data_IF_833769247433
#
_entry.id   IF_833769247433
#
_cell.length_a   1.000
_cell.length_b   1.000
_cell.length_c   1.000
_cell.angle_alpha   90.00
_cell.angle_beta   90.00
_cell.angle_gamma   90.00
#
_symmetry.space_group_name_H-M   'P 1'
#
loop_
_entity.id
_entity.type
_entity.pdbx_description
1 polymer ?
#
# COMPACT_ATOMS: atom_id res chain seq x y z
N UNK A 1 -9.90 8.44 -10.16
CA UNK A 1 -10.48 6.54 -9.38
C UNK A 1 -11.59 7.17 -8.85
N UNK A 2 -11.22 7.30 -7.41
CA UNK A 2 -12.98 7.01 -6.75
C UNK A 2 -14.19 7.86 -6.86
N UNK A 3 -13.59 9.66 -7.85
CA UNK A 3 -14.77 10.54 -8.39
C UNK A 3 -15.57 9.59 -9.43
N UNK A 4 -14.59 8.83 -9.87
CA UNK A 4 -15.28 7.82 -11.18
C UNK A 4 -16.01 6.66 -11.19
N UNK A 5 -15.48 5.93 -10.09
CA UNK A 5 -17.32 4.98 -9.46
C UNK A 5 -18.03 5.76 -8.62
N UNK A 6 -18.15 6.81 -7.61
CA UNK A 6 -19.05 7.51 -7.40
C UNK A 6 -20.15 7.98 -8.39
N UNK A 7 -20.08 7.73 -9.84
CA UNK A 7 -20.97 7.47 -11.09
C UNK A 7 -21.03 6.81 -11.46
N UNK A 8 -21.15 5.60 -10.98
CA UNK A 8 -21.25 4.16 -12.11
C UNK A 8 -22.06 3.30 -11.09
N UNK A 9 -22.63 3.50 -10.01
CA UNK A 9 -23.67 3.22 -9.35
C UNK A 9 -22.42 1.49 -8.50
N UNK A 10 -22.06 1.33 -8.44
CA UNK A 10 -21.33 -0.06 -8.07
C UNK A 10 -21.30 -0.48 -6.77
N UNK A 11 -21.27 -1.46 -6.03
CA UNK A 11 -21.25 -1.67 -4.82
C UNK A 11 -19.95 -1.56 -4.18
N UNK A 12 -19.67 -0.01 -3.23
CA UNK A 12 -18.35 0.59 -2.85
C UNK A 12 -17.23 -0.56 -2.62
N UNK A 13 -17.79 -1.59 -2.44
CA UNK A 13 -17.10 -2.94 -2.35
C UNK A 13 -15.72 -3.30 -3.15
N UNK A 14 -16.30 -3.09 -4.38
CA UNK A 14 -15.72 -3.69 -5.56
C UNK A 14 -14.85 -2.41 -5.70
N UNK A 15 -15.40 -1.34 -5.94
CA UNK A 15 -14.49 -0.09 -6.23
C UNK A 15 -12.86 -0.06 -5.45
N UNK A 16 -12.97 -0.25 -4.01
CA UNK A 16 -11.92 -0.36 -3.27
C UNK A 16 -10.92 -1.85 -3.76
N UNK A 17 -11.73 -3.09 -3.98
CA UNK A 17 -10.83 -4.05 -4.04
C UNK A 17 -10.16 -3.75 -5.20
N UNK A 18 -10.61 -2.82 -6.53
CA UNK A 18 -10.07 -2.66 -7.60
C UNK A 18 -8.78 -1.77 -7.20
N UNK A 19 -9.53 -0.33 -6.44
CA UNK A 19 -8.47 0.64 -6.72
C UNK A 19 -7.46 -0.15 -5.44
N UNK A 20 -7.28 -0.72 -4.27
CA UNK A 20 -6.40 -1.65 -3.87
C UNK A 20 -5.61 -2.54 -5.19
N UNK A 21 -6.04 -3.72 -5.96
CA UNK A 21 -5.30 -3.81 -6.41
C UNK A 21 -4.57 -3.35 -7.42
N UNK A 22 -5.14 -2.07 -8.52
CA UNK A 22 -4.12 -1.44 -9.37
C UNK A 22 -2.74 -0.49 -8.53
N UNK A 23 -2.96 -0.73 -7.33
CA UNK A 23 -2.10 0.12 -6.25
C UNK A 23 -0.75 -0.42 -5.65
N UNK A 24 -1.29 -1.90 -5.46
CA UNK A 24 -0.40 -3.00 -5.10
C UNK A 24 0.62 -3.27 -5.76
N UNK A 25 0.37 -3.77 -6.95
CA UNK A 25 1.39 -4.02 -8.20
C UNK A 25 2.34 -2.78 -8.19
N UNK A 26 2.14 -1.58 -8.38
CA UNK A 26 2.99 -0.81 -8.45
C UNK A 26 4.14 -0.44 -6.93
N UNK A 27 3.23 -0.57 -5.53
CA UNK A 27 3.94 -0.59 -4.20
C UNK A 27 4.99 -2.03 -4.94
N UNK A 28 4.51 -2.88 -5.11
CA UNK A 28 5.33 -4.10 -4.54
C UNK A 28 6.64 -4.19 -5.84
N UNK A 29 6.39 -3.55 -6.86
CA UNK A 29 7.58 -3.45 -7.75
C UNK A 29 8.67 -2.10 -7.23
N UNK A 30 8.07 -1.02 -6.68
CA UNK A 30 8.97 -0.49 -6.07
C UNK A 30 9.40 -0.74 -4.62
N UNK A 31 9.25 -1.88 -3.85
CA UNK A 31 9.64 -2.36 -3.05
C UNK A 31 10.82 -3.99 -3.62
N UNK A 32 10.38 -4.05 -4.05
CA UNK A 32 11.02 -5.27 -4.84
C UNK A 32 12.37 -4.76 -5.50
N UNK A 33 12.39 -3.37 -6.65
CA UNK A 33 13.56 -2.26 -6.89
C UNK A 33 14.22 -2.01 -5.41
N UNK A 34 13.73 -1.65 -4.20
CA UNK A 34 14.27 -1.12 -3.07
C UNK A 34 15.29 -2.24 -2.49
N UNK A 35 14.36 -3.66 -2.73
CA UNK A 35 15.51 -4.12 -2.15
C UNK A 35 16.87 -5.21 -2.60
N UNK A 36 16.59 -5.23 -4.16
CA UNK A 36 17.60 -5.81 -5.00
C UNK A 36 18.62 -4.67 -4.86
N UNK A 37 18.45 -3.50 -4.81
CA UNK A 37 19.66 -2.30 -4.61
C UNK A 37 19.79 -1.58 -3.22
N UNK A 38 19.27 -2.48 -2.66
CA UNK A 38 20.07 -2.47 -0.91
C UNK A 38 20.77 -3.93 -0.71
N UNK A 39 20.40 -5.20 -1.34
CA UNK A 39 21.48 -6.30 -1.82
C UNK A 39 22.90 -5.66 -1.87
N UNK A 40 22.49 -5.30 -3.07
CA UNK A 40 24.00 -4.73 -3.59
C UNK A 40 24.98 -3.61 -2.39
N UNK A 41 24.24 -2.83 -1.61
CA UNK A 41 24.66 -2.24 -0.36
C UNK A 41 25.48 -2.93 0.25
N UNK A 42 24.61 -3.99 0.43
CA UNK A 42 25.22 -5.07 1.81
C UNK A 42 26.52 -5.31 1.36
N UNK A 43 27.03 -5.46 0.56
CA UNK A 43 28.68 -5.84 0.20
C UNK A 43 29.50 -5.01 0.72
N UNK A 44 29.54 -3.79 0.54
CA UNK A 44 30.24 -2.72 1.06
C UNK A 44 29.92 -2.49 2.59
N UNK A 45 31.05 -2.72 3.44
CA UNK A 45 30.79 -2.31 4.89
C UNK A 45 30.55 -1.23 5.47
N UNK A 46 30.65 -0.53 4.60
CA UNK A 46 30.75 0.77 5.02
C UNK A 46 29.37 1.60 4.82
N UNK A 47 28.43 0.79 4.08
CA UNK A 47 26.69 1.16 3.82
C UNK A 47 26.21 0.27 4.41
N UNK A 48 26.87 -0.91 4.90
CA UNK A 48 26.16 -1.83 5.33
C UNK A 48 24.48 -1.47 6.41
N UNK A 49 25.23 -0.52 7.50
CA UNK A 49 24.46 -0.21 8.25
C UNK A 49 22.74 0.84 7.39
N UNK A 50 23.24 1.30 6.49
CA UNK A 50 22.21 1.99 5.78
C UNK A 50 21.69 0.89 5.03
N UNK A 51 21.83 0.36 3.92
CA UNK A 51 21.05 -1.19 3.60
C UNK A 51 20.07 -1.69 4.81
N UNK A 52 20.39 -2.32 5.76
CA UNK A 52 19.94 -2.72 6.74
C UNK A 52 18.35 -2.00 7.05
N UNK A 53 18.54 -0.46 7.23
CA UNK A 53 17.55 0.18 7.99
C UNK A 53 16.73 0.60 6.44
N UNK A 54 17.61 0.57 5.84
CA UNK A 54 16.44 0.83 4.04
C UNK A 54 15.23 -0.17 3.68
N UNK A 55 16.04 -1.89 3.74
CA UNK A 55 14.99 -2.89 3.69
C UNK A 55 13.96 -3.22 4.75
N UNK A 56 14.63 -2.61 5.98
CA UNK A 56 13.44 -2.86 6.77
C UNK A 56 12.59 -1.57 7.12
N UNK A 57 12.95 -0.16 6.61
CA UNK A 57 12.00 0.84 6.48
C UNK A 57 11.56 0.11 5.37
N UNK A 58 11.33 -0.15 4.42
CA UNK A 58 10.68 -0.61 3.35
C UNK A 58 9.84 -1.78 3.12
N UNK A 59 10.09 -2.59 3.99
CA UNK A 59 9.52 -3.96 4.42
C UNK A 59 8.10 -3.34 5.61
N UNK A 60 8.14 -2.62 6.62
CA UNK A 60 7.42 -2.38 7.36
C UNK A 60 6.86 -0.84 6.89
N UNK A 61 7.14 -0.42 5.97
CA UNK A 61 6.10 0.74 5.14
C UNK A 61 5.33 -0.11 4.59
N UNK A 62 5.68 -1.13 3.24
CA UNK A 62 4.93 -1.29 2.31
C UNK A 62 3.70 -2.31 3.61
N UNK A 63 4.06 -3.20 4.41
CA UNK A 63 3.37 -3.95 5.16
C UNK A 63 2.06 -3.27 5.49
N UNK A 64 2.83 -1.85 6.56
CA UNK A 64 1.70 -0.75 7.26
C UNK A 64 0.87 -0.05 5.85
N UNK A 65 1.25 -0.03 4.79
CA UNK A 65 0.88 0.59 3.59
C UNK A 65 -0.85 -0.31 3.12
N UNK A 66 -0.22 -1.63 3.31
CA UNK A 66 -1.31 -2.73 3.12
C UNK A 66 -2.20 -2.89 3.91
N UNK A 67 -1.77 -2.89 5.18
CA UNK A 67 -2.80 -2.71 6.23
C UNK A 67 -3.97 -1.51 6.84
N UNK A 68 -3.03 -0.34 6.54
CA UNK A 68 -4.10 0.89 6.75
C UNK A 68 -4.52 1.26 6.09
N UNK A 69 -4.28 1.21 4.59
CA UNK A 69 -5.41 1.17 3.41
C UNK A 69 -6.80 0.74 3.47
N UNK A 70 -6.84 -0.83 3.98
CA UNK A 70 -8.13 -1.77 4.20
C UNK A 70 -8.70 -0.88 5.63
N UNK A 71 -7.80 -0.61 6.72
CA UNK A 71 -8.36 -0.36 7.52
C UNK A 71 -9.42 0.89 7.34
N UNK A 72 -8.57 1.80 7.10
CA UNK A 72 -8.73 2.98 7.13
C UNK A 72 -10.28 3.24 6.04
N UNK A 73 -10.67 2.11 4.84
CA UNK A 73 -11.45 1.90 4.22
C UNK A 73 -12.57 1.32 5.16
N UNK A 74 -12.52 0.56 5.66
CA UNK A 74 -13.22 -0.24 6.74
C UNK A 74 -13.83 0.61 7.37
N UNK A 75 -13.28 1.89 8.68
CA UNK A 75 -14.00 2.97 8.86
C UNK A 75 -14.53 3.95 7.84
N UNK A 76 -14.35 4.19 6.84
CA UNK A 76 -15.07 4.73 6.14
C UNK A 76 -16.50 4.28 5.80
N UNK A 77 -16.78 2.73 5.06
CA UNK A 77 -17.54 1.95 4.83
C UNK A 77 -19.08 2.06 6.43
N UNK A 78 -17.74 2.06 6.95
CA UNK A 78 -18.83 1.61 8.65
C UNK A 78 -19.56 3.22 8.82
N UNK A 79 -18.75 4.48 8.56
CA UNK A 79 -19.45 5.46 8.36
C UNK A 79 -20.46 6.08 7.97
N UNK A 80 -20.49 5.20 6.78
CA UNK A 80 -21.43 5.57 5.80
C UNK A 80 -22.47 4.75 5.47
N UNK A 81 -22.72 3.65 6.24
CA UNK A 81 -23.68 2.45 6.24
C UNK A 81 -24.67 3.34 7.43
N UNK A 82 -23.80 4.25 8.49
CA UNK A 82 -24.57 4.91 9.51
C UNK A 82 -25.34 6.27 9.10
N UNK A 83 -24.97 6.47 7.81
CA UNK A 83 -25.67 7.96 7.61
C UNK A 83 -26.74 7.24 6.20
N UNK A 84 -27.34 6.28 6.18
CA UNK A 84 -28.45 5.87 5.30
C UNK A 84 -29.41 5.64 6.13
N UNK A 85 -29.08 5.60 7.74
CA UNK A 85 -30.63 5.38 8.45
C UNK A 85 -30.74 6.99 9.18
#
# INVERSE_FOLDING_TARGET
>A
FINIRLKEDIPLKQAILEAGAVRTTPILLTAGAVALGAVIILFDPIFQGLAISLMGGTITSTFLTLVVVPLLYFKMMRKNDLKKN
#
